data_IF_355603993898
#
_entry.id   IF_355603993898
#
_cell.length_a   1.000
_cell.length_b   1.000
_cell.length_c   1.000
_cell.angle_alpha   90.00
_cell.angle_beta   90.00
_cell.angle_gamma   90.00
#
_symmetry.space_group_name_H-M   'P 1'
#
loop_
_entity.id
_entity.type
_entity.pdbx_description
1 polymer ?
#
# COMPACT_ATOMS: atom_id res chain seq x y z
N UNK A 1 -14.25 1.65 21.06
CA UNK A 1 -13.54 1.02 19.77
C UNK A 1 -14.04 0.40 18.90
N UNK A 2 -14.89 -0.52 19.07
CA UNK A 2 -15.96 -0.81 18.70
C UNK A 2 -17.33 -0.14 17.79
N UNK A 3 -17.49 0.42 18.30
CA UNK A 3 -18.64 1.76 17.04
C UNK A 3 -18.18 2.06 16.16
N UNK A 4 -16.82 2.64 15.87
CA UNK A 4 -16.21 3.09 14.79
C UNK A 4 -15.87 2.18 13.86
N UNK A 5 -15.51 0.90 13.71
CA UNK A 5 -15.18 -0.46 13.67
C UNK A 5 -16.38 -0.66 12.16
N UNK A 6 -17.61 -0.57 13.14
CA UNK A 6 -19.07 -1.03 12.43
C UNK A 6 -19.40 -0.61 11.24
N UNK A 7 -18.86 0.99 10.89
CA UNK A 7 -19.24 1.84 10.18
C UNK A 7 -18.69 2.05 8.68
N UNK A 8 -16.93 1.20 8.90
CA UNK A 8 -15.98 1.12 8.09
C UNK A 8 -16.52 -0.40 7.12
N UNK A 9 -17.11 -1.37 7.98
CA UNK A 9 -17.34 -2.71 7.45
C UNK A 9 -18.17 -2.73 6.57
N UNK A 10 -19.25 -1.77 7.07
CA UNK A 10 -21.17 -1.54 6.23
C UNK A 10 -20.50 -0.92 4.99
N UNK A 11 -19.00 -0.23 4.79
CA UNK A 11 -18.66 0.13 3.32
C UNK A 11 -18.07 -0.77 2.53
N UNK A 12 -17.79 -2.09 3.08
CA UNK A 12 -16.97 -2.77 2.40
C UNK A 12 -15.54 -3.07 2.56
N UNK A 13 -15.25 -1.85 3.20
CA UNK A 13 -13.60 -1.98 3.69
C UNK A 13 -13.30 -2.65 4.69
N UNK A 14 -12.15 -4.08 3.91
CA UNK A 14 -12.15 -4.91 4.54
C UNK A 14 -10.60 -5.10 5.43
N UNK A 15 -10.12 -3.94 5.29
CA UNK A 15 -9.05 -3.76 5.56
C UNK A 15 -8.53 -2.48 6.10
N UNK A 16 -7.85 -1.84 6.87
CA UNK A 16 -7.57 -0.39 7.55
C UNK A 16 -6.13 -0.58 7.18
N UNK A 17 -5.65 0.93 6.83
CA UNK A 17 -4.06 1.04 6.66
C UNK A 17 -3.94 2.59 6.84
N UNK A 18 -2.51 3.26 7.17
CA UNK A 18 -2.42 4.57 7.83
C UNK A 18 -1.51 5.02 6.96
N UNK A 19 -1.24 4.49 5.82
CA UNK A 19 0.16 4.88 4.57
C UNK A 19 0.06 5.13 3.69
N UNK A 20 -0.98 4.54 3.19
CA UNK A 20 -1.27 4.70 1.38
C UNK A 20 -1.56 6.32 1.50
N UNK A 21 -2.84 6.51 2.41
CA UNK A 21 -3.51 7.75 1.92
C UNK A 21 -2.13 8.95 1.82
N UNK A 22 -1.32 8.97 2.87
CA UNK A 22 -0.15 10.02 2.80
C UNK A 22 0.75 9.93 1.49
N UNK A 23 0.94 8.57 1.14
CA UNK A 23 1.61 8.12 0.03
C UNK A 23 1.15 8.92 -1.52
N UNK A 24 -0.07 8.36 -1.67
CA UNK A 24 -0.82 8.76 -2.86
C UNK A 24 -1.27 10.23 -2.43
N UNK A 25 -1.41 10.94 -1.54
CA UNK A 25 -1.38 12.56 -1.12
C UNK A 25 -0.03 13.14 -1.88
N UNK A 26 1.07 12.66 -1.67
CA UNK A 26 2.35 12.80 -2.14
C UNK A 26 2.93 12.81 -3.84
N UNK A 27 1.95 12.00 -4.14
CA UNK A 27 2.19 11.27 -5.47
C UNK A 27 1.35 12.44 -6.17
N UNK A 28 0.14 12.44 -6.18
CA UNK A 28 -1.11 13.25 -6.35
C UNK A 28 0.14 14.84 -6.22
N UNK A 29 0.39 15.79 -5.64
CA UNK A 29 1.32 16.87 -5.38
C UNK A 29 2.00 16.69 -6.51
N UNK A 30 2.87 15.62 -7.01
CA UNK A 30 3.87 15.35 -7.36
C UNK A 30 3.71 15.91 -8.73
N UNK A 31 2.37 14.84 -9.16
CA UNK A 31 1.83 15.08 -11.04
C UNK A 31 1.43 16.75 -11.12
N UNK A 32 0.29 16.89 -9.86
CA UNK A 32 -0.80 17.89 -10.52
C UNK A 32 -0.01 18.98 -9.34
N UNK A 33 -0.10 20.06 -9.93
CA UNK A 33 0.32 21.23 -9.35
C UNK A 33 -0.89 21.99 -7.58
N UNK A 34 -1.84 21.34 -7.98
CA UNK A 34 -3.13 21.47 -6.93
C UNK A 34 -2.91 20.60 -5.72
N UNK A 35 -2.84 21.14 -4.36
CA UNK A 35 -2.99 20.23 -3.44
C UNK A 35 -4.26 18.88 -3.29
N UNK A 36 -3.52 17.83 -2.90
CA UNK A 36 -4.62 16.72 -2.76
C UNK A 36 -5.62 16.90 -2.76
N UNK A 37 -6.98 16.11 -3.15
CA UNK A 37 -7.77 16.64 -3.30
C UNK A 37 -8.78 15.95 -2.30
N UNK A 38 -9.89 16.19 -1.56
CA UNK A 38 -10.68 15.99 -0.35
C UNK A 38 -12.22 15.51 -0.68
N UNK A 39 -12.15 14.04 -0.40
CA UNK A 39 -13.61 13.65 -1.04
C UNK A 39 -14.02 13.49 -2.64
N UNK A 40 -12.83 13.42 -3.26
CA UNK A 40 -13.23 13.63 -4.70
C UNK A 40 -12.42 12.32 -5.57
N UNK A 41 -12.99 11.71 -6.41
CA UNK A 41 -11.96 10.21 -6.83
C UNK A 41 -11.46 11.07 -8.00
N UNK A 42 -10.26 10.97 -7.70
CA UNK A 42 -8.99 10.87 -8.76
C UNK A 42 -8.34 9.78 -9.58
N UNK A 43 -7.95 9.84 -11.03
CA UNK A 43 -7.09 9.08 -11.52
C UNK A 43 -5.67 9.64 -11.49
N UNK A 44 -4.57 8.94 -10.94
CA UNK A 44 -3.23 9.22 -11.15
C UNK A 44 -2.38 8.77 -12.21
N UNK A 45 -3.25 7.48 -12.79
CA UNK A 45 -2.65 6.97 -13.74
C UNK A 45 -2.07 7.64 -15.34
N UNK A 46 -3.01 8.52 -15.14
CA UNK A 46 -2.98 9.03 -17.03
C UNK A 46 -1.69 10.08 -16.85
N UNK A 47 -1.75 10.78 -15.83
CA UNK A 47 -0.69 12.21 -15.66
C UNK A 47 0.67 11.44 -15.22
N UNK A 48 1.10 10.28 -14.41
CA UNK A 48 2.27 9.77 -13.73
C UNK A 48 3.26 9.67 -15.07
N UNK A 49 4.68 10.31 -14.42
CA UNK A 49 5.60 9.74 -15.62
C UNK A 49 6.12 8.41 -14.87
N UNK A 50 5.60 7.75 -13.75
CA UNK A 50 6.38 6.66 -13.19
C UNK A 50 5.79 5.82 -12.73
N UNK A 51 6.17 4.46 -12.34
CA UNK A 51 4.77 3.62 -12.21
C UNK A 51 4.72 3.67 -10.57
N UNK A 52 3.54 3.37 -10.35
CA UNK A 52 2.96 3.50 -9.14
C UNK A 52 2.20 2.32 -8.51
N UNK A 53 2.60 1.64 -7.14
CA UNK A 53 1.90 0.69 -7.00
C UNK A 53 2.07 0.28 -5.35
N UNK A 54 0.87 -0.43 -4.49
CA UNK A 54 0.91 -0.74 -3.17
C UNK A 54 0.87 -2.01 -3.21
N UNK A 55 2.00 -2.37 -2.33
CA UNK A 55 1.58 -4.18 -1.63
C UNK A 55 1.42 -3.69 -0.13
N UNK A 56 0.23 -4.26 -0.03
CA UNK A 56 -0.47 -4.31 1.36
C UNK A 56 -0.43 -6.00 1.67
N UNK A 57 0.49 -5.78 3.54
CA UNK A 57 0.44 -7.52 4.09
C UNK A 57 -0.49 -6.87 5.49
N UNK A 58 -1.73 -7.74 5.03
CA UNK A 58 -2.38 -7.46 6.34
C UNK A 58 -2.12 -9.03 6.95
N UNK A 59 -1.71 -8.38 8.42
CA UNK A 59 -0.97 -8.96 9.54
C UNK A 59 -2.12 -9.51 10.49
N UNK A 60 -2.81 -8.67 10.94
CA UNK A 60 -3.86 -9.29 12.01
C UNK A 60 -5.32 -9.27 11.45
N UNK A 61 -6.19 -10.19 11.56
CA UNK A 61 -7.25 -10.23 11.22
C UNK A 61 -8.48 -9.73 12.07
N UNK A 62 -8.83 -8.92 12.11
CA UNK A 62 -10.23 -8.13 13.19
C UNK A 62 -11.55 -9.27 13.86
N UNK A 63 -11.45 -10.30 13.39
CA UNK A 63 -12.87 -11.04 13.98
C UNK A 63 -11.85 -12.64 14.54
N UNK A 64 -10.76 -13.09 14.22
CA UNK A 64 -10.30 -13.93 14.94
C UNK A 64 -9.77 -14.03 15.80
N UNK A 65 -10.52 -14.48 16.51
CA UNK A 65 -10.22 -15.10 17.97
C UNK A 65 -9.72 -16.47 17.96
N UNK A 66 -7.91 -16.10 17.79
CA UNK A 66 -6.93 -16.92 17.93
C UNK A 66 -5.55 -16.16 17.57
N UNK A 67 -5.00 -15.71 18.34
CA UNK A 67 -3.26 -15.39 18.15
C UNK A 67 -3.05 -13.99 17.18
N UNK A 68 -3.41 -13.53 17.61
CA UNK A 68 -2.77 -11.80 17.29
C UNK A 68 -1.04 -12.10 17.06
N UNK A 69 -0.57 -11.85 15.98
CA UNK A 69 0.83 -12.19 15.59
C UNK A 69 1.84 -11.27 17.12
N UNK A 70 1.25 -10.55 17.69
CA UNK A 70 2.01 -9.80 18.78
C UNK A 70 2.45 -10.96 19.79
N UNK A 71 1.81 -12.51 19.79
CA UNK A 71 1.98 -13.09 20.46
C UNK A 71 2.77 -14.16 20.11
N UNK A 72 3.81 -13.90 19.26
CA UNK A 72 4.62 -14.33 18.66
C UNK A 72 5.55 -13.83 18.51
N UNK A 73 7.42 -14.09 18.38
CA UNK A 73 8.41 -13.49 18.47
C UNK A 73 8.25 -12.80 16.56
N UNK A 74 8.81 -12.35 16.85
CA UNK A 74 8.97 -11.44 15.36
C UNK A 74 9.84 -12.76 14.42
N UNK A 75 9.11 -12.65 13.46
CA UNK A 75 9.34 -14.15 12.98
C UNK A 75 9.00 -14.15 10.98
N UNK A 76 9.76 -14.76 10.43
CA UNK A 76 9.47 -14.85 8.83
C UNK A 76 8.05 -15.19 8.28
N UNK A 77 7.79 -16.12 9.38
CA UNK A 77 7.09 -16.75 8.62
C UNK A 77 5.55 -16.02 8.27
N UNK A 78 4.75 -16.13 7.17
CA UNK A 78 4.15 -15.38 6.74
C UNK A 78 4.47 -14.23 6.04
N UNK A 79 5.58 -13.92 5.53
CA UNK A 79 6.19 -13.00 4.86
C UNK A 79 6.54 -13.20 3.47
N UNK A 80 6.66 -14.11 3.60
CA UNK A 80 7.43 -14.94 2.56
C UNK A 80 7.15 -14.20 0.89
N UNK A 81 5.69 -14.09 0.76
CA UNK A 81 5.26 -13.44 -0.04
C UNK A 81 5.08 -11.65 -0.37
N UNK A 82 5.14 -11.19 0.81
CA UNK A 82 5.77 -9.89 1.05
C UNK A 82 7.58 -9.53 0.41
N UNK A 83 8.34 -10.56 0.25
CA UNK A 83 9.62 -10.42 0.60
C UNK A 83 9.89 -10.90 -1.30
N UNK A 84 9.08 -12.05 -1.64
CA UNK A 84 9.18 -12.17 -3.68
C UNK A 84 8.87 -11.19 -3.79
N UNK A 85 7.35 -10.61 -3.60
CA UNK A 85 6.76 -9.29 -4.78
C UNK A 85 8.01 -8.18 -4.29
N UNK A 86 8.62 -7.96 -3.24
CA UNK A 86 9.47 -6.72 -3.15
C UNK A 86 10.68 -6.67 -4.11
N UNK A 87 11.21 -7.82 -3.86
CA UNK A 87 12.24 -8.73 -4.46
C UNK A 87 12.39 -8.58 -6.01
N UNK A 88 11.16 -8.90 -6.78
CA UNK A 88 10.31 -8.85 -7.76
C UNK A 88 10.17 -7.43 -8.68
N UNK A 89 9.68 -6.57 -7.60
CA UNK A 89 9.79 -5.28 -7.98
C UNK A 89 10.74 -4.14 -8.29
N UNK A 90 11.83 -4.50 -6.81
CA UNK A 90 13.15 -4.16 -7.01
C UNK A 90 14.17 -4.63 -8.42
N UNK A 91 13.91 -5.99 -9.02
CA UNK A 91 14.76 -5.98 -9.69
C UNK A 91 14.12 -5.51 -10.87
N UNK A 92 12.96 -5.44 -11.44
CA UNK A 92 12.28 -4.51 -12.36
C UNK A 92 12.97 -3.34 -12.45
N UNK A 93 12.90 -2.54 -11.48
CA UNK A 93 13.45 -1.23 -10.97
C UNK A 93 15.00 -0.69 -11.69
N UNK A 94 15.49 -2.16 -11.23
CA UNK A 94 16.98 -2.13 -11.57
C UNK A 94 17.12 -1.81 -13.01
N UNK A 95 16.26 -3.25 -13.41
CA UNK A 95 16.40 -3.03 -14.61
C UNK A 95 16.00 -1.83 -16.01
N UNK A 96 15.28 -1.25 -15.52
CA UNK A 96 14.48 0.22 -16.42
C UNK A 96 15.60 1.05 -16.33
N UNK A 97 16.09 1.28 -14.84
CA UNK A 97 17.46 2.64 -14.75
C UNK A 97 18.47 1.98 -15.53
N UNK A 98 18.93 0.46 -15.41
CA UNK A 98 20.34 0.31 -16.26
C UNK A 98 20.01 0.46 -17.71
N UNK A 99 18.71 -0.14 -17.95
CA UNK A 99 18.60 0.60 -19.44
C UNK A 99 18.26 1.98 -20.02
N UNK A 100 17.92 3.13 -18.80
CA UNK A 100 17.87 4.32 -19.26
C UNK A 100 19.34 4.57 -19.00
N UNK A 101 20.52 4.07 -18.07
CA UNK A 101 21.78 5.15 -17.83
C UNK A 101 22.36 4.65 -19.50
N UNK A 102 22.13 3.74 -20.18
CA UNK A 102 22.80 2.76 -21.35
C UNK A 102 22.38 4.05 -22.86
N UNK A 103 21.14 4.29 -22.63
CA UNK A 103 20.49 5.21 -23.58
C UNK A 103 21.01 6.85 -23.24
#
# INVERSE_FOLDING_TARGET
NRRFMDVFYKEGYTDIEMEAGPYLSGVYEDIYPQRYPINEIVNLFINAPYDIGILHYASDRPYGRGQSLLSKNLSYFGVDATYAASTAILRRIFQVELQRMAS
#
